data_IF_824975881361
#
_entry.id   IF_824975881361
#
_cell.length_a   1.000
_cell.length_b   1.000
_cell.length_c   1.000
_cell.angle_alpha   90.00
_cell.angle_beta   90.00
_cell.angle_gamma   90.00
#
_symmetry.space_group_name_H-M   'P 1'
#
loop_
_entity.id
_entity.type
_entity.pdbx_description
1 polymer ?
#
# COMPACT_ATOMS: atom_id res chain seq x y z
N UNK A 1 -10.42 26.53 10.19
CA UNK A 1 -10.26 25.98 9.02
C UNK A 1 -9.03 24.87 9.06
N UNK A 2 -8.20 24.65 9.58
CA UNK A 2 -7.12 23.32 9.26
C UNK A 2 -7.60 22.32 10.36
N UNK A 3 -7.40 22.49 11.65
CA UNK A 3 -7.73 21.58 12.89
C UNK A 3 -9.02 20.61 12.87
N UNK A 4 -10.30 21.93 12.04
CA UNK A 4 -11.54 20.56 12.46
C UNK A 4 -10.88 20.00 10.93
N UNK A 5 -10.86 20.09 9.81
CA UNK A 5 -10.86 19.17 8.79
C UNK A 5 -9.87 18.13 9.22
N UNK A 6 -9.14 18.15 9.79
CA UNK A 6 -8.24 17.41 10.35
C UNK A 6 -8.65 15.91 11.32
N UNK A 7 -9.81 16.71 12.34
CA UNK A 7 -10.29 16.02 13.24
C UNK A 7 -11.46 15.42 12.39
N UNK A 8 -12.21 15.37 11.11
CA UNK A 8 -13.39 15.39 10.53
C UNK A 8 -12.39 13.87 9.80
N UNK A 9 -11.16 13.88 8.93
CA UNK A 9 -10.20 12.93 8.31
C UNK A 9 -9.94 12.13 8.77
N UNK A 10 -10.02 11.93 10.01
CA UNK A 10 -9.23 11.16 11.34
C UNK A 10 -11.01 10.21 11.79
N UNK A 11 -11.64 10.93 12.23
CA UNK A 11 -13.05 10.25 12.62
C UNK A 11 -13.71 9.39 11.12
N UNK A 12 -13.59 9.54 9.99
CA UNK A 12 -13.77 9.29 8.92
C UNK A 12 -13.09 8.14 8.48
N UNK A 13 -11.26 8.22 9.45
CA UNK A 13 -10.79 7.03 9.05
C UNK A 13 -11.02 5.76 10.09
N UNK A 14 -11.79 6.51 11.59
CA UNK A 14 -12.47 5.47 12.33
C UNK A 14 -13.41 4.99 12.04
N UNK A 15 -14.51 5.36 11.90
CA UNK A 15 -15.36 5.13 10.95
C UNK A 15 -15.34 4.06 9.98
N UNK A 16 -14.68 4.07 8.87
CA UNK A 16 -14.53 3.54 8.37
C UNK A 16 -13.64 2.08 8.30
N UNK A 17 -12.74 2.30 9.37
CA UNK A 17 -11.99 1.14 9.80
C UNK A 17 -13.29 0.24 10.26
N UNK A 18 -13.78 0.37 11.49
CA UNK A 18 -15.03 -0.34 11.67
C UNK A 18 -15.70 -0.94 10.97
N UNK A 19 -16.51 -0.07 10.23
CA UNK A 19 -16.84 -0.52 8.50
C UNK A 19 -16.20 -1.48 7.90
N UNK A 20 -14.97 -1.88 7.72
CA UNK A 20 -14.27 -2.33 6.88
C UNK A 20 -14.01 -3.57 7.66
N UNK A 21 -14.06 -3.76 9.05
CA UNK A 21 -13.54 -4.51 10.18
C UNK A 21 -15.18 -5.88 9.72
N UNK A 22 -16.09 -5.07 10.08
CA UNK A 22 -17.65 -5.57 9.76
C UNK A 22 -17.45 -6.30 8.62
N UNK A 23 -17.27 -5.71 7.77
CA UNK A 23 -17.36 -6.11 6.33
C UNK A 23 -16.58 -7.14 6.01
N UNK A 24 -15.12 -7.38 6.97
CA UNK A 24 -14.33 -8.21 6.76
C UNK A 24 -14.44 -9.45 7.32
N UNK A 25 -15.21 -9.82 8.15
CA UNK A 25 -15.69 -10.73 9.32
C UNK A 25 -17.29 -11.31 8.38
N UNK A 26 -18.09 -10.23 8.21
CA UNK A 26 -18.74 -10.67 7.50
C UNK A 26 -18.59 -11.64 6.20
N UNK A 27 -17.95 -11.00 5.13
CA UNK A 27 -17.11 -11.58 4.19
C UNK A 27 -16.41 -13.16 4.38
N UNK A 28 -15.73 -13.15 5.28
CA UNK A 28 -15.15 -14.01 5.53
C UNK A 28 -16.30 -15.58 6.18
N UNK A 29 -17.06 -15.42 6.92
CA UNK A 29 -18.20 -15.97 7.32
C UNK A 29 -18.65 -16.51 6.26
N UNK A 30 -19.11 -15.45 4.82
CA UNK A 30 -20.47 -15.45 4.17
C UNK A 30 -19.86 -16.29 3.02
N UNK A 31 -18.25 -16.17 2.65
CA UNK A 31 -17.49 -16.73 1.98
C UNK A 31 -17.36 -18.72 2.27
N UNK A 32 -17.22 -18.61 3.35
CA UNK A 32 -16.87 -20.15 4.24
C UNK A 32 -18.46 -20.99 4.19
N UNK A 33 -19.79 -20.05 4.61
CA UNK A 33 -21.41 -20.89 4.56
C UNK A 33 -21.42 -20.69 3.05
N UNK A 34 -20.58 -20.31 2.16
CA UNK A 34 -21.23 -20.44 0.61
C UNK A 34 -20.25 -21.42 0.03
N UNK A 35 -18.87 -21.70 0.45
CA UNK A 35 -18.19 -22.34 0.23
C UNK A 35 -18.52 -23.99 0.86
N UNK A 36 -18.98 -24.27 1.75
CA UNK A 36 -20.03 -25.19 2.23
C UNK A 36 -21.25 -25.43 1.41
N UNK A 37 -21.83 -24.39 1.19
CA UNK A 37 -23.01 -24.73 0.32
C UNK A 37 -22.88 -25.41 -1.26
N UNK A 38 -21.93 -24.66 -1.95
CA UNK A 38 -21.52 -24.75 -3.40
C UNK A 38 -20.46 -23.96 -3.04
N UNK A 39 -19.19 -25.05 -3.32
CA UNK A 39 -17.51 -24.51 -3.38
C UNK A 39 -17.43 -23.74 -5.15
N UNK A 40 -18.33 -24.08 -6.10
CA UNK A 40 -18.64 -23.28 -7.24
C UNK A 40 -18.95 -22.01 -7.29
N UNK A 41 -19.87 -22.06 -6.29
CA UNK A 41 -20.72 -20.76 -6.67
C UNK A 41 -19.70 -20.02 -5.61
N UNK A 42 -18.85 -20.00 -4.75
CA UNK A 42 -17.81 -19.30 -3.86
C UNK A 42 -16.76 -18.96 -4.80
N UNK A 43 -16.24 -19.92 -5.99
CA UNK A 43 -15.25 -19.80 -6.89
C UNK A 43 -15.73 -18.45 -7.79
N UNK A 44 -16.81 -18.66 -8.07
CA UNK A 44 -17.56 -17.41 -8.94
C UNK A 44 -17.22 -16.11 -8.04
N UNK A 45 -17.71 -16.01 -6.93
CA UNK A 45 -18.35 -15.09 -6.22
C UNK A 45 -16.19 -14.18 -6.05
N UNK A 46 -15.95 -14.97 -5.80
CA UNK A 46 -14.08 -14.93 -5.55
C UNK A 46 -13.31 -14.26 -6.99
N UNK A 47 -13.37 -15.52 -7.68
CA UNK A 47 -13.04 -14.75 -9.35
C UNK A 47 -13.50 -13.25 -9.93
N UNK A 48 -15.03 -13.06 -9.82
CA UNK A 48 -15.27 -11.52 -9.69
C UNK A 48 -14.73 -10.66 -8.96
N UNK A 49 -14.29 -11.08 -7.81
CA UNK A 49 -13.52 -9.94 -7.04
C UNK A 49 -12.37 -9.82 -7.34
N UNK A 50 -11.90 -10.49 -8.01
CA UNK A 50 -10.39 -10.90 -8.56
C UNK A 50 -10.11 -10.29 -9.62
N UNK A 51 -10.94 -9.68 -10.48
CA UNK A 51 -11.27 -8.86 -11.61
C UNK A 51 -11.02 -7.48 -11.62
N UNK A 52 -12.01 -7.32 -10.27
CA UNK A 52 -11.97 -5.84 -10.02
C UNK A 52 -10.59 -5.29 -9.32
N UNK A 53 -9.40 -6.30 -9.08
CA UNK A 53 -8.28 -6.27 -8.66
C UNK A 53 -7.50 -6.35 -9.11
N UNK A 54 -7.23 -6.65 -10.58
CA UNK A 54 -6.32 -6.79 -11.27
C UNK A 54 -5.42 -8.52 -11.38
N UNK A 55 -5.98 -8.99 -9.96
CA UNK A 55 -5.45 -9.94 -9.54
C UNK A 55 -5.39 -11.65 -10.54
N UNK A 56 -6.29 -11.74 -11.67
CA UNK A 56 -6.85 -12.24 -12.57
C UNK A 56 -5.83 -12.00 -14.08
N UNK A 57 -5.33 -11.07 -13.95
CA UNK A 57 -4.32 -10.99 -14.85
C UNK A 57 -3.43 -11.17 -14.71
N UNK A 58 -2.61 -11.46 -13.70
CA UNK A 58 -1.59 -12.07 -13.19
C UNK A 58 -0.91 -13.25 -14.13
N UNK A 59 -0.07 -13.14 -15.26
CA UNK A 59 0.01 -14.18 -15.92
C UNK A 59 0.03 -16.38 -15.31
N UNK A 60 1.05 -15.54 -14.09
CA UNK A 60 0.64 -16.99 -13.01
C UNK A 60 -0.61 -17.26 -11.89
N UNK A 61 -1.30 -16.10 -11.97
CA UNK A 61 -2.69 -16.62 -11.19
C UNK A 61 -3.52 -17.99 -11.75
N UNK A 62 -3.36 -18.65 -10.57
CA UNK A 62 -4.54 -19.91 -10.56
C UNK A 62 -5.51 -19.33 -9.25
N UNK A 63 -6.66 -20.11 -9.25
CA UNK A 63 -7.78 -19.76 -8.06
C UNK A 63 -7.38 -20.55 -7.21
N UNK A 64 -6.36 -21.59 -7.52
CA UNK A 64 -6.37 -22.52 -5.99
C UNK A 64 -5.17 -22.03 -5.79
N UNK A 65 -4.29 -21.36 -5.55
CA UNK A 65 -3.21 -20.75 -5.02
C UNK A 65 -3.65 -19.26 -4.31
N UNK A 66 -4.67 -18.95 -4.46
CA UNK A 66 -5.21 -17.31 -3.96
C UNK A 66 -7.13 -17.21 -3.49
N UNK A 67 -7.63 -18.11 -3.65
CA UNK A 67 -9.25 -17.89 -3.64
C UNK A 67 -9.41 -18.38 -2.37
N UNK A 68 -8.85 -19.81 -1.99
CA UNK A 68 -9.31 -20.38 -0.80
C UNK A 68 -8.56 -19.62 0.20
N UNK A 69 -7.82 -19.26 0.43
CA UNK A 69 -7.11 -17.95 1.34
C UNK A 69 -8.17 -16.75 2.05
N UNK A 70 -9.11 -16.56 1.37
CA UNK A 70 -9.64 -15.96 1.84
C UNK A 70 -10.78 -16.17 2.94
N UNK A 71 -11.00 -17.62 3.41
CA UNK A 71 -11.47 -18.54 4.11
C UNK A 71 -10.45 -18.52 5.56
N UNK A 72 -9.53 -18.26 5.70
CA UNK A 72 -8.40 -18.70 6.49
C UNK A 72 -8.52 -17.52 7.34
N UNK A 73 -7.85 -17.66 8.74
CA UNK A 73 -7.49 -17.24 9.74
C UNK A 73 -6.72 -15.90 10.08
N UNK A 74 -5.76 -16.49 8.62
CA UNK A 74 -4.55 -15.88 8.56
C UNK A 74 -4.92 -14.71 7.65
N UNK A 75 -6.17 -14.72 7.01
CA UNK A 75 -6.09 -13.91 6.43
C UNK A 75 -6.86 -12.52 7.09
N UNK A 76 -7.97 -12.96 7.65
CA UNK A 76 -8.40 -12.10 8.92
C UNK A 76 -7.16 -11.42 9.89
N UNK A 77 -6.49 -11.94 10.50
CA UNK A 77 -5.43 -11.02 11.09
C UNK A 77 -4.69 -10.37 10.19
N UNK A 78 -4.07 -10.60 8.98
CA UNK A 78 -3.14 -9.81 8.48
C UNK A 78 -4.04 -8.55 7.95
N UNK A 79 -5.32 -8.66 7.67
CA UNK A 79 -6.22 -7.73 7.36
C UNK A 79 -6.17 -6.56 8.66
N UNK A 80 -6.92 -7.24 10.07
CA UNK A 80 -7.14 -6.77 11.19
C UNK A 80 -5.55 -5.86 11.66
N UNK A 81 -4.04 -6.84 11.24
CA UNK A 81 -3.37 -5.66 11.25
C UNK A 81 -3.56 -4.68 10.51
N UNK A 82 -3.78 -5.14 9.33
CA UNK A 82 -3.28 -3.41 8.28
C UNK A 82 -4.82 -2.68 9.06
N UNK A 83 -5.68 -2.72 9.17
CA UNK A 83 -6.18 -1.88 9.73
C UNK A 83 -6.28 -1.14 10.53
N UNK A 84 -5.41 -1.99 11.92
CA UNK A 84 -4.84 -1.74 13.00
C UNK A 84 -3.98 -0.38 13.08
N UNK A 85 -3.09 -0.89 11.88
CA UNK A 85 -1.77 -0.23 12.11
C UNK A 85 -2.15 1.54 10.99
N UNK A 86 -3.32 1.43 9.83
CA UNK A 86 -4.09 2.15 9.39
C UNK A 86 -4.69 3.34 10.55
N UNK A 87 -4.96 3.33 11.66
CA UNK A 87 -5.80 3.46 12.46
C UNK A 87 -4.50 5.72 13.38
N UNK A 88 -2.99 5.09 12.62
CA UNK A 88 -2.08 6.13 12.96
C UNK A 88 -1.78 6.70 11.83
N UNK A 89 -2.56 6.84 11.21
CA UNK A 89 -2.31 7.59 9.41
C UNK A 89 -2.22 8.78 10.00
N UNK A 90 -1.16 9.74 9.53
CA UNK A 90 -1.13 11.23 9.43
C UNK A 90 -0.80 11.88 8.34
N UNK A 91 -0.72 11.60 7.31
CA UNK A 91 -0.91 12.14 5.84
C UNK A 91 -2.28 12.18 5.62
N UNK A 92 -2.89 13.37 5.40
CA UNK A 92 -4.23 14.00 5.11
C UNK A 92 -3.76 15.00 4.49
N UNK A 93 -5.14 14.98 3.38
CA UNK A 93 -5.29 16.09 2.15
C UNK A 93 -5.25 17.54 2.46
N UNK A 94 -4.23 18.47 2.63
CA UNK A 94 -4.73 19.88 2.45
C UNK A 94 -3.65 20.12 3.88
N UNK A 95 -2.97 18.85 4.34
CA UNK A 95 -1.92 18.95 5.60
C UNK A 95 -0.84 19.21 5.02
N UNK A 96 0.33 18.99 6.08
CA UNK A 96 1.90 18.74 6.05
C UNK A 96 2.33 17.17 5.54
N UNK A 97 3.41 17.13 5.02
CA UNK A 97 3.66 15.53 4.57
C UNK A 97 4.30 15.46 5.80
N UNK A 98 3.89 14.06 6.51
CA UNK A 98 4.91 13.85 7.58
C UNK A 98 6.57 13.17 6.82
N UNK A 99 6.87 13.70 7.71
CA UNK A 99 8.61 13.64 6.97
C UNK A 99 9.49 12.81 7.80
N UNK A 100 8.68 11.25 7.22
CA UNK A 100 9.34 9.98 7.69
C UNK A 100 10.66 9.27 7.46
N UNK A 101 11.61 8.79 8.45
CA UNK A 101 12.66 8.15 8.04
C UNK A 101 12.59 7.11 7.09
N UNK A 102 13.40 7.43 6.12
CA UNK A 102 13.66 6.08 5.13
C UNK A 102 15.26 5.91 5.04
N UNK A 103 15.07 4.34 4.65
CA UNK A 103 16.74 4.22 4.64
C UNK A 103 17.31 3.82 2.64
N UNK A 104 18.05 4.22 2.14
CA UNK A 104 18.29 4.52 1.34
C UNK A 104 18.82 2.73 0.49
N UNK A 105 19.22 2.64 -0.71
CA UNK A 105 19.65 0.95 -0.75
C UNK A 105 20.82 0.98 -0.71
N UNK A 106 21.77 1.69 -0.19
CA UNK A 106 23.24 1.82 -0.04
C UNK A 106 23.09 2.06 1.78
N UNK A 107 21.78 1.55 2.64
CA UNK A 107 22.15 1.46 4.00
C UNK A 107 22.08 3.47 4.71
N UNK A 108 22.24 4.49 4.09
CA UNK A 108 21.87 5.50 4.77
C UNK A 108 20.79 5.85 5.14
N UNK A 109 20.77 6.63 6.09
CA UNK A 109 19.33 6.94 7.06
C UNK A 109 18.81 8.62 6.10
N UNK A 110 17.82 8.60 5.55
CA UNK A 110 17.36 9.72 4.91
C UNK A 110 15.72 10.08 5.69
N UNK A 111 15.03 10.89 4.38
CA UNK A 111 13.47 11.29 4.85
C UNK A 111 13.08 11.34 4.25
N UNK A 112 11.56 11.61 3.71
CA UNK A 112 11.08 11.59 2.22
C UNK A 112 10.96 13.51 1.82
N UNK A 113 11.08 14.01 2.96
CA UNK A 113 11.27 15.60 2.43
C UNK A 113 12.75 15.54 2.18
N UNK A 114 13.65 14.99 2.32
CA UNK A 114 14.91 15.23 1.74
C UNK A 114 14.73 15.27 -0.37
N UNK A 115 14.16 14.32 -0.21
CA UNK A 115 13.88 13.93 -2.21
C UNK A 115 12.66 15.53 -2.37
N UNK A 116 12.47 15.60 -1.99
CA UNK A 116 10.72 16.87 -2.16
C UNK A 116 12.16 18.19 -2.01
N UNK A 117 13.21 17.99 -1.60
CA UNK A 117 14.70 19.19 -1.64
C UNK A 117 15.43 19.01 -2.67
N UNK A 118 15.99 18.06 -2.37
CA UNK A 118 17.36 17.68 -3.62
C UNK A 118 16.92 18.34 -4.80
N UNK A 119 15.70 17.37 -5.80
CA UNK A 119 15.66 18.21 -7.29
C UNK A 119 15.75 19.80 -7.58
N UNK A 120 15.45 20.17 -6.86
CA UNK A 120 14.98 21.89 -7.10
C UNK A 120 16.64 22.39 -7.23
N UNK A 121 18.34 22.01 -6.98
CA UNK A 121 19.26 22.61 -7.08
C UNK A 121 20.14 21.74 -8.32
N UNK A 122 19.32 20.49 -9.11
CA UNK A 122 19.73 19.88 -9.96
C UNK A 122 19.25 19.50 -11.65
N UNK A 123 17.48 19.70 -11.28
CA UNK A 123 16.89 19.66 -12.27
C UNK A 123 16.46 21.32 -12.71
N UNK A 124 17.37 21.84 -13.48
CA UNK A 124 16.93 22.91 -14.39
C UNK A 124 16.91 22.81 -15.81
N UNK A 125 17.15 21.01 -16.27
CA UNK A 125 16.92 21.43 -17.91
C UNK A 125 16.20 19.95 -18.03
N UNK A 126 14.86 20.10 -17.18
CA UNK A 126 13.85 19.57 -17.75
C UNK A 126 13.37 18.21 -17.75
N UNK A 127 13.87 17.19 -16.88
CA UNK A 127 12.76 16.19 -16.16
C UNK A 127 11.40 16.63 -15.42
N UNK A 128 10.83 17.56 -15.90
CA UNK A 128 10.72 19.27 -15.27
C UNK A 128 10.12 19.34 -14.05
N UNK A 129 8.59 18.41 -14.34
CA UNK A 129 7.38 18.97 -13.53
C UNK A 129 6.94 17.76 -11.97
N UNK A 130 7.63 16.79 -12.31
CA UNK A 130 7.65 15.94 -10.98
C UNK A 130 8.72 15.08 -10.71
N UNK A 131 9.30 15.17 -9.37
CA UNK A 131 9.89 13.78 -8.84
C UNK A 131 9.52 12.37 -8.45
N UNK A 132 9.77 11.70 -8.19
CA UNK A 132 8.84 10.40 -7.92
C UNK A 132 9.66 9.54 -7.17
N UNK A 133 9.45 8.76 -6.04
CA UNK A 133 9.95 7.87 -5.28
C UNK A 133 9.18 6.43 -4.78
N UNK A 134 9.65 5.44 -4.59
CA UNK A 134 9.57 4.65 -4.41
C UNK A 134 9.89 4.11 -2.98
N UNK A 135 8.80 4.09 -1.82
CA UNK A 135 9.01 3.66 -0.62
C UNK A 135 8.49 2.25 -0.58
N UNK A 136 9.68 1.62 -0.54
CA UNK A 136 9.50 0.14 0.05
C UNK A 136 9.10 -0.37 1.28
N UNK A 137 8.01 -1.34 1.54
CA UNK A 137 7.30 -1.32 2.95
C UNK A 137 7.23 -3.03 3.36
N UNK A 138 6.57 -3.09 4.22
CA UNK A 138 6.53 -4.76 4.79
C UNK A 138 6.16 -5.05 3.47
N UNK A 139 6.13 -6.80 3.36
CA UNK A 139 5.21 -7.77 2.43
C UNK A 139 4.21 -7.87 2.44
N UNK A 140 3.08 -7.86 1.92
CA UNK A 140 1.80 -7.75 1.46
C UNK A 140 1.50 -9.29 1.89
N UNK A 141 2.36 -10.17 1.41
CA UNK A 141 2.07 -11.77 1.02
C UNK A 141 3.23 -12.17 1.29
N UNK A 142 3.99 -12.22 2.27
CA UNK A 142 4.82 -13.10 2.85
C UNK A 142 4.65 -14.53 2.82
N UNK A 143 5.62 -15.57 2.95
CA UNK A 143 5.87 -16.78 2.81
C UNK A 143 5.34 -17.50 4.33
N UNK A 144 6.41 -16.77 5.47
CA UNK A 144 5.56 -16.96 6.76
C UNK A 144 4.37 -16.49 7.15
N UNK A 145 4.26 -15.22 6.40
CA UNK A 145 2.74 -14.46 6.36
C UNK A 145 1.42 -15.25 5.42
N UNK A 146 0.46 -14.27 4.97
CA UNK A 146 -0.63 -14.06 4.10
C UNK A 146 -0.51 -14.64 2.54
N UNK A 147 0.55 -15.54 2.10
CA UNK A 147 0.92 -16.08 1.41
C UNK A 147 0.24 -16.35 -0.12
N UNK A 148 0.38 -16.68 -1.41
CA UNK A 148 -0.12 -17.40 -1.76
C UNK A 148 0.85 -17.80 -3.18
N UNK A 149 0.75 -19.26 -3.24
CA UNK A 149 1.76 -20.56 -3.66
C UNK A 149 3.13 -19.80 -5.45
N UNK A 150 1.87 -18.57 -5.58
CA UNK A 150 2.42 -18.55 -7.12
C UNK A 150 3.16 -16.78 -6.90
N UNK A 151 3.35 -16.53 -5.74
CA UNK A 151 4.04 -15.01 -5.28
C UNK A 151 5.58 -15.14 -5.58
N UNK A 152 6.14 -13.86 -5.40
CA UNK A 152 7.70 -14.20 -4.58
C UNK A 152 7.62 -14.73 -3.66
N UNK A 153 8.60 -16.04 -3.20
CA UNK A 153 9.16 -16.41 -1.97
C UNK A 153 10.15 -15.04 -1.00
N UNK A 154 9.39 -14.73 -0.03
CA UNK A 154 10.18 -13.62 0.38
C UNK A 154 9.45 -13.72 1.76
N UNK A 155 10.39 -13.57 2.94
CA UNK A 155 9.21 -14.48 4.12
C UNK A 155 9.39 -12.81 4.85
N UNK A 156 8.63 -12.59 6.00
CA UNK A 156 8.68 -11.07 6.73
C UNK A 156 9.70 -10.79 7.13
N UNK A 157 10.21 -9.78 6.45
CA UNK A 157 11.51 -9.20 7.23
C UNK A 157 11.87 -9.19 8.28
N UNK A 158 13.08 -9.20 8.83
CA UNK A 158 12.98 -9.51 10.55
C UNK A 158 14.57 -8.82 10.83
N UNK A 159 15.45 -7.93 9.65
CA UNK A 159 16.14 -7.23 9.76
C UNK A 159 15.46 -6.23 8.88
N UNK A 160 16.60 -5.18 8.61
CA UNK A 160 16.69 -4.16 7.77
C UNK A 160 17.47 -4.56 6.26
N UNK A 161 18.35 -5.29 6.66
CA UNK A 161 18.70 -5.99 5.71
C UNK A 161 17.94 -6.93 4.49
N UNK A 162 17.11 -7.68 5.43
CA UNK A 162 16.51 -8.16 4.69
C UNK A 162 15.06 -7.83 3.65
N UNK A 163 14.39 -6.57 4.39
CA UNK A 163 14.02 -5.61 3.41
C UNK A 163 14.86 -4.80 2.48
N UNK A 164 16.30 -4.68 2.16
CA UNK A 164 16.68 -4.18 1.09
C UNK A 164 17.07 -4.69 0.53
N UNK A 165 17.36 -6.33 0.40
CA UNK A 165 17.36 -7.53 -0.32
C UNK A 165 16.24 -8.02 -0.89
N UNK A 166 14.46 -8.10 -0.41
CA UNK A 166 13.91 -8.01 -0.91
C UNK A 166 13.58 -6.63 -2.03
N UNK A 167 13.71 -5.55 -1.52
CA UNK A 167 13.36 -4.15 -2.34
C UNK A 167 14.35 -4.06 -3.59
N UNK A 168 15.61 -4.88 -4.02
CA UNK A 168 16.76 -5.38 -4.08
C UNK A 168 15.76 -5.70 -6.13
N UNK A 169 14.91 -7.03 -5.58
CA UNK A 169 14.34 -7.75 -6.67
C UNK A 169 13.29 -6.45 -7.09
N UNK A 170 12.84 -5.32 -6.81
CA UNK A 170 11.87 -4.01 -7.52
C UNK A 170 12.98 -3.10 -8.54
N UNK A 171 15.01 -3.21 -7.40
CA UNK A 171 14.99 -2.21 -8.06
C UNK A 171 15.83 -3.03 -9.38
N UNK A 172 15.84 -3.86 -9.80
CA UNK A 172 16.14 -5.12 -10.78
C UNK A 172 14.62 -4.87 -11.50
N UNK A 173 14.14 -4.11 -11.60
CA UNK A 173 12.99 -3.90 -12.57
C UNK A 173 13.15 -2.80 -13.33
N UNK A 174 14.39 -1.90 -12.80
CA UNK A 174 15.48 -0.80 -13.71
C UNK A 174 13.85 0.46 -13.44
N UNK A 175 13.51 0.53 -12.32
CA UNK A 175 12.48 1.88 -11.88
C UNK A 175 13.08 3.25 -12.48
N UNK A 176 12.57 4.40 -13.08
CA UNK A 176 12.80 4.93 -13.61
C UNK A 176 12.91 6.22 -12.62
N UNK A 177 12.84 5.97 -11.23
CA UNK A 177 12.93 6.41 -9.80
C UNK A 177 13.89 6.05 -8.58
N UNK A 178 14.21 6.96 -7.80
CA UNK A 178 14.81 5.90 -6.68
C UNK A 178 14.02 5.69 -5.72
N UNK A 179 14.24 3.72 -5.14
CA UNK A 179 14.01 3.15 -4.41
C UNK A 179 14.13 3.52 -2.73
N UNK A 180 13.82 3.37 -1.92
CA UNK A 180 14.05 3.25 -0.44
C UNK A 180 13.13 2.45 0.16
N UNK A 181 13.91 2.21 1.16
CA UNK A 181 12.89 1.34 2.59
C UNK A 181 12.65 1.73 3.53
N UNK A 182 11.13 1.56 3.85
CA UNK A 182 10.87 2.59 5.32
C UNK A 182 11.48 1.16 6.43
N UNK A 183 11.84 1.75 7.62
CA UNK A 183 12.34 0.97 8.80
C UNK A 183 11.86 0.69 9.47
N UNK A 184 12.35 -0.52 10.20
CA UNK A 184 11.42 -1.60 10.44
C UNK A 184 10.43 -2.01 11.51
N UNK A 185 10.09 -0.76 12.23
CA UNK A 185 8.97 -0.62 12.75
C UNK A 185 7.66 0.03 12.11
N UNK A 186 8.01 0.33 10.45
CA UNK A 186 7.38 0.34 9.63
C UNK A 186 6.47 1.93 10.05
N UNK A 187 7.47 2.83 10.11
CA UNK A 187 7.00 4.08 10.57
C UNK A 187 5.89 5.03 9.22
N UNK A 188 6.55 4.83 8.07
CA UNK A 188 6.71 5.95 6.85
C UNK A 188 4.83 4.44 6.63
N UNK A 189 5.14 3.44 6.51
CA UNK A 189 3.93 2.78 6.27
C UNK A 189 2.48 3.32 6.90
N UNK A 190 2.58 3.60 7.98
CA UNK A 190 1.81 4.09 9.50
C UNK A 190 1.53 5.14 8.97
N UNK A 191 2.56 6.01 8.89
CA UNK A 191 1.88 7.62 9.23
C UNK A 191 1.34 8.07 7.33
N UNK A 192 1.79 7.64 6.52
CA UNK A 192 0.75 7.53 4.99
C UNK A 192 -0.22 6.44 5.32
N UNK A 193 -0.94 5.54 6.41
CA UNK A 193 -1.46 4.57 6.05
C UNK A 193 -1.89 3.84 4.57
N UNK A 194 -0.29 3.33 4.14
CA UNK A 194 0.04 2.91 2.87
C UNK A 194 0.02 1.74 2.92
N UNK A 195 -0.45 0.30 3.84
CA UNK A 195 -0.49 -0.77 3.47
C UNK A 195 -1.82 -1.01 2.67
N UNK A 196 -1.80 -2.20 1.95
CA UNK A 196 -0.64 -3.25 1.56
C UNK A 196 0.52 -2.03 0.53
N UNK A 197 -0.28 -1.24 -0.52
CA UNK A 197 0.33 -0.09 -1.77
C UNK A 197 -0.70 0.91 -1.21
N UNK A 198 -0.17 2.12 -1.38
CA UNK A 198 -0.94 3.37 -1.81
C UNK A 198 -0.16 4.33 -2.90
N UNK A 199 -0.88 5.30 -3.27
CA UNK A 199 -0.37 6.26 -4.03
C UNK A 199 -0.47 7.54 -3.94
N UNK A 200 0.68 8.51 -3.61
CA UNK A 200 0.20 9.76 -2.60
C UNK A 200 0.90 10.77 -4.00
N UNK A 201 0.77 12.28 -4.16
CA UNK A 201 1.03 13.61 -4.21
C UNK A 201 1.62 14.23 -3.63
N UNK A 202 3.01 14.98 -3.22
CA UNK A 202 3.21 15.76 -2.09
C UNK A 202 3.84 17.59 -3.39
N UNK A 203 3.13 18.32 -2.81
CA UNK A 203 3.76 19.71 -3.46
C UNK A 203 4.20 20.84 -2.54
N UNK A 204 4.81 21.41 -2.66
CA UNK A 204 5.48 21.76 -1.51
C UNK A 204 5.52 22.25 0.08
N UNK A 205 6.32 20.23 0.60
CA UNK A 205 5.71 19.75 1.75
C UNK A 205 4.82 19.36 1.86
N UNK A 206 3.26 19.54 1.23
CA UNK A 206 2.04 19.52 1.69
C UNK A 206 1.51 18.33 1.10
N UNK A 207 0.17 17.10 1.49
CA UNK A 207 -0.14 16.22 0.32
C UNK A 207 -1.35 16.56 -0.12
N UNK A 208 -1.60 16.78 -1.12
CA UNK A 208 -2.39 17.00 -2.05
C UNK A 208 -2.96 16.09 -2.75
N UNK A 209 -2.67 14.88 -3.22
CA UNK A 209 -3.56 13.88 -3.08
C UNK A 209 -3.37 12.81 -2.20
N UNK A 210 -3.83 11.95 -2.24
CA UNK A 210 -4.14 10.66 -1.19
C UNK A 210 -5.15 9.44 -1.83
N UNK A 211 -4.31 8.43 -2.44
CA UNK A 211 -5.02 7.53 -3.41
C UNK A 211 -6.39 6.82 -1.79
N UNK A 212 -6.62 5.47 -2.86
CA UNK A 212 -7.16 4.56 -1.58
C UNK A 212 -5.85 3.38 -1.47
N UNK A 213 -6.41 2.97 0.13
CA UNK A 213 -5.56 1.74 0.46
C UNK A 213 -5.82 0.53 -1.07
N UNK A 214 -4.78 0.32 -1.59
CA UNK A 214 -4.56 -1.11 -2.88
C UNK A 214 -5.04 -2.47 -2.08
N UNK A 215 -5.51 -3.20 -2.96
CA UNK A 215 -5.28 -2.93 -4.56
C UNK A 215 -6.44 -2.46 -4.69
N UNK A 216 -7.65 -2.09 -4.66
CA UNK A 216 -9.13 -1.51 -4.70
C UNK A 216 -8.93 -0.29 -4.57
N UNK A 217 -7.76 0.52 -4.07
CA UNK A 217 -7.49 2.01 -4.22
C UNK A 217 -6.41 2.53 -5.18
N UNK A 218 -5.47 1.40 -5.70
CA UNK A 218 -4.38 1.58 -6.43
C UNK A 218 -4.37 1.93 -8.02
N UNK A 219 -4.80 3.43 -8.43
CA UNK A 219 -5.17 4.02 -9.70
C UNK A 219 -4.18 4.51 -10.16
N UNK A 220 -3.05 4.48 -11.15
CA UNK A 220 -2.15 5.38 -11.74
C UNK A 220 -2.73 6.08 -12.86
N UNK A 221 -4.11 5.87 -13.07
CA UNK A 221 -4.91 7.15 -14.16
C UNK A 221 -5.70 8.16 -13.28
N UNK A 222 -5.88 7.77 -12.39
CA UNK A 222 -6.23 8.72 -11.36
C UNK A 222 -5.25 9.50 -11.13
N UNK A 223 -4.16 8.98 -10.36
CA UNK A 223 -3.14 9.99 -10.28
C UNK A 223 -2.71 10.70 -11.43
N UNK A 224 -2.58 10.35 -12.97
CA UNK A 224 -2.20 11.16 -13.91
C UNK A 224 -3.15 12.30 -14.56
N UNK A 225 -4.31 11.86 -14.22
CA UNK A 225 -5.89 12.72 -14.54
C UNK A 225 -5.94 14.07 -12.78
N UNK A 226 -5.26 13.63 -11.97
CA UNK A 226 -5.07 14.88 -11.20
C UNK A 226 -3.42 15.67 -11.49
N UNK A 227 -2.45 14.82 -11.83
CA UNK A 227 -1.25 15.94 -12.31
C UNK A 227 -1.61 16.38 -12.93
N UNK A 228 -2.23 16.00 -14.45
CA UNK A 228 -2.78 16.83 -15.75
C UNK A 228 -3.67 18.06 -15.15
N UNK A 229 -4.19 18.18 -13.87
CA UNK A 229 -5.34 19.31 -13.76
C UNK A 229 -4.53 20.27 -12.38
N UNK A 230 -3.29 20.25 -12.42
CA UNK A 230 -2.20 20.51 -11.33
C UNK A 230 -1.05 21.59 -12.41
N UNK A 231 -1.15 21.42 -13.80
CA UNK A 231 -0.62 21.87 -14.55
C UNK A 231 -0.88 23.65 -14.82
#
# INVERSE_FOLDING_TARGET
YGRASMFLQKLMVYFSTVCRFCYLIGFNVVIKMMHFISPSLSKKHILRMGENITMTQNPRFKYEDWGPTFKSFVFVKFASKHMWLALGQEAFVGRDAPDSPVVTMDGRKTSICKYMKGFKQLVKDFSDESDFLVVYIAEAHSTDGWAFNNNYDINQHRSLEDRRCAAQILVQKEPLCPVVVDEMDDVTAIKYGALPERLYVLRAGKVVYKGGPGPWGYNLQEVRSFLEKMK
#
